data_IF_638979044648
#
_entry.id   IF_638979044648
#
_cell.length_a   1.000
_cell.length_b   1.000
_cell.length_c   1.000
_cell.angle_alpha   90.00
_cell.angle_beta   90.00
_cell.angle_gamma   90.00
#
_symmetry.space_group_name_H-M   'P 1'
#
loop_
_entity.id
_entity.type
_entity.pdbx_description
1 polymer ?
#
# COMPACT_ATOMS: atom_id res chain seq x y z
N UNK A 1 26.69 2.87 -8.77
CA UNK A 1 26.89 2.46 -6.92
C UNK A 1 27.29 1.47 -7.22
N UNK A 2 28.52 1.21 -5.96
CA UNK A 2 29.40 0.02 -5.97
C UNK A 2 28.07 -1.04 -5.20
N UNK A 3 27.93 -2.16 -5.07
CA UNK A 3 27.39 -3.42 -4.40
C UNK A 3 27.61 -2.82 -2.85
N UNK A 4 25.77 -2.45 -2.69
CA UNK A 4 25.74 -2.66 -1.37
C UNK A 4 24.96 -3.89 -0.49
N UNK A 5 25.55 -4.14 1.01
CA UNK A 5 25.02 -4.74 2.17
C UNK A 5 23.85 -4.35 2.55
N UNK A 6 22.49 -5.07 2.26
CA UNK A 6 21.58 -4.50 2.63
C UNK A 6 20.71 -5.40 3.97
N UNK A 7 20.15 -4.93 5.20
CA UNK A 7 19.18 -5.88 5.51
C UNK A 7 18.07 -4.94 5.15
N UNK A 8 16.64 -5.75 4.89
CA UNK A 8 15.45 -5.31 5.24
C UNK A 8 15.03 -5.90 6.38
N UNK A 9 14.40 -5.14 7.41
CA UNK A 9 13.58 -5.76 8.49
C UNK A 9 11.78 -5.66 8.35
N UNK A 10 11.12 -6.75 8.27
CA UNK A 10 9.73 -6.53 7.94
C UNK A 10 9.03 -7.82 9.31
N UNK A 11 8.21 -6.87 10.14
CA UNK A 11 7.20 -8.26 10.51
C UNK A 11 6.69 -9.33 9.59
N UNK A 12 6.02 -9.39 8.56
CA UNK A 12 5.28 -9.83 7.49
C UNK A 12 6.37 -9.63 5.78
N UNK A 13 5.90 -10.73 5.44
CA UNK A 13 6.87 -11.39 4.30
C UNK A 13 6.00 -12.31 3.37
N UNK A 14 6.08 -12.56 1.68
CA UNK A 14 5.45 -13.55 1.27
C UNK A 14 5.67 -15.04 1.92
N UNK A 15 4.97 -15.92 2.01
CA UNK A 15 3.98 -16.26 1.65
C UNK A 15 2.59 -15.50 2.59
N UNK A 16 2.51 -14.63 3.69
CA UNK A 16 2.15 -14.18 4.45
C UNK A 16 1.27 -13.01 3.30
N UNK A 17 0.26 -12.90 3.57
CA UNK A 17 -0.61 -12.02 2.48
C UNK A 17 -0.98 -10.61 3.18
N UNK A 18 -0.16 -9.40 2.73
CA UNK A 18 -0.23 -7.63 3.19
C UNK A 18 0.60 -6.88 2.21
N UNK A 19 -0.20 -5.84 1.98
CA UNK A 19 0.81 -4.95 1.28
C UNK A 19 1.81 -4.60 1.56
N UNK A 20 2.24 -4.42 2.81
CA UNK A 20 3.59 -4.01 3.64
C UNK A 20 4.86 -5.28 3.43
N UNK A 21 4.62 -6.59 3.38
CA UNK A 21 5.01 -7.62 3.39
C UNK A 21 5.59 -7.45 1.20
N UNK A 22 4.73 -7.57 0.71
CA UNK A 22 4.49 -7.47 -0.94
C UNK A 22 5.69 -6.38 -1.08
N UNK A 23 5.55 -5.20 -0.87
CA UNK A 23 6.54 -4.10 -1.06
C UNK A 23 7.68 -4.08 -0.29
N UNK A 24 8.23 -4.75 0.89
CA UNK A 24 9.67 -5.68 1.06
C UNK A 24 10.13 -6.14 -0.13
N UNK A 25 9.19 -7.42 -0.33
CA UNK A 25 9.51 -8.37 -1.35
C UNK A 25 10.18 -7.75 -2.75
N UNK A 26 9.09 -7.23 -2.97
CA UNK A 26 9.61 -6.55 -4.42
C UNK A 26 10.82 -4.92 -4.53
N UNK A 27 11.20 -4.65 -3.44
CA UNK A 27 12.12 -3.87 -3.31
C UNK A 27 13.53 -5.04 -3.18
N UNK A 28 13.31 -5.71 -1.92
CA UNK A 28 14.94 -6.56 -2.12
C UNK A 28 15.00 -7.35 -2.96
N UNK A 29 13.81 -7.89 -4.10
CA UNK A 29 14.35 -8.56 -5.21
C UNK A 29 14.74 -7.85 -6.10
N UNK A 30 14.52 -6.66 -6.41
CA UNK A 30 14.72 -5.39 -7.21
C UNK A 30 16.33 -5.02 -7.13
N UNK A 31 16.01 -5.38 -5.51
CA UNK A 31 17.49 -4.03 -5.41
C UNK A 31 18.96 -5.95 -5.34
N UNK A 32 18.46 -6.81 -5.36
CA UNK A 32 19.01 -8.28 -5.64
C UNK A 32 19.50 -8.18 -6.92
N UNK A 33 18.11 -8.10 -8.29
CA UNK A 33 18.57 -8.01 -9.36
C UNK A 33 19.69 -6.68 -9.94
N UNK A 34 19.91 -5.69 -8.83
CA UNK A 34 20.68 -4.88 -9.50
C UNK A 34 22.14 -4.83 -8.73
N UNK A 35 22.65 -5.95 -8.64
CA UNK A 35 23.77 -6.42 -7.86
C UNK A 35 23.95 -6.15 -5.97
N UNK A 36 23.20 -5.73 -5.39
CA UNK A 36 23.18 -5.74 -4.36
C UNK A 36 23.20 -7.14 -3.31
N UNK A 37 23.97 -7.00 -2.17
CA UNK A 37 23.68 -8.30 -1.48
C UNK A 37 22.89 -7.85 -0.67
N UNK A 38 21.32 -8.26 -0.58
CA UNK A 38 19.72 -8.25 0.18
C UNK A 38 19.76 -9.25 0.53
N UNK A 39 19.77 -9.15 2.23
CA UNK A 39 18.60 -10.04 3.24
C UNK A 39 17.79 -9.57 4.17
N UNK A 40 16.74 -10.26 4.29
CA UNK A 40 15.66 -9.97 4.59
C UNK A 40 15.48 -10.80 5.53
N UNK A 41 15.20 -10.34 6.82
CA UNK A 41 14.67 -10.69 8.43
C UNK A 41 13.43 -10.72 8.35
N UNK A 42 12.50 -11.63 8.40
CA UNK A 42 11.39 -11.58 8.75
C UNK A 42 11.11 -13.37 9.69
N UNK A 43 9.86 -12.86 10.49
CA UNK A 43 9.49 -14.15 10.65
C UNK A 43 8.99 -15.44 10.15
N UNK A 44 9.01 -16.78 10.63
CA UNK A 44 8.72 -17.61 9.90
C UNK A 44 6.93 -18.15 9.09
N UNK A 45 6.53 -17.99 7.98
CA UNK A 45 5.28 -18.34 7.50
C UNK A 45 4.99 -19.70 7.14
N UNK A 46 3.58 -19.63 7.32
CA UNK A 46 3.31 -21.47 6.39
C UNK A 46 3.04 -20.78 4.78
N UNK A 47 2.96 -21.50 3.88
CA UNK A 47 2.85 -21.66 2.51
C UNK A 47 3.43 -21.36 1.95
N UNK A 48 3.22 -21.46 1.18
CA UNK A 48 4.40 -21.86 -0.26
C UNK A 48 4.36 -19.81 -0.80
N UNK A 49 5.90 -19.62 -0.85
CA UNK A 49 6.47 -18.65 -0.73
C UNK A 49 6.95 -18.22 -2.21
N UNK A 50 6.64 -16.97 -2.80
CA UNK A 50 7.25 -16.37 -4.16
C UNK A 50 8.85 -16.53 -4.26
N UNK A 51 9.34 -16.50 -5.86
CA UNK A 51 10.97 -16.62 -5.71
C UNK A 51 11.10 -15.00 -5.38
N UNK A 52 12.27 -15.19 -4.27
CA UNK A 52 12.57 -14.03 -3.90
C UNK A 52 14.20 -13.27 -4.89
N UNK A 53 14.29 -14.37 -5.85
CA UNK A 53 15.67 -13.83 -7.00
C UNK A 53 17.15 -14.11 -6.31
N UNK A 54 17.88 -13.21 -5.99
CA UNK A 54 18.92 -13.70 -5.64
C UNK A 54 18.85 -12.89 -4.00
N UNK A 55 17.94 -12.17 -3.62
CA UNK A 55 17.73 -11.98 -2.28
C UNK A 55 17.69 -13.38 -1.14
N UNK A 56 18.39 -13.08 -0.20
CA UNK A 56 18.83 -14.10 0.96
C UNK A 56 17.36 -13.52 1.87
N UNK A 57 16.76 -14.65 2.13
CA UNK A 57 15.12 -14.24 3.12
C UNK A 57 15.52 -15.02 4.56
N UNK A 58 15.93 -14.64 5.74
CA UNK A 58 15.88 -15.12 6.73
C UNK A 58 14.93 -15.53 7.46
N UNK A 59 13.70 -16.37 7.39
CA UNK A 59 12.94 -16.98 8.29
C UNK A 59 12.76 -17.66 9.79
N UNK A 60 12.77 -16.93 10.82
CA UNK A 60 14.01 -17.23 11.66
C UNK A 60 11.76 -17.26 12.64
N UNK A 61 11.95 -18.50 13.32
CA UNK A 61 11.47 -18.33 14.73
C UNK A 61 10.92 -17.59 15.72
N UNK A 62 10.13 -16.63 15.58
CA UNK A 62 10.43 -15.56 16.82
C UNK A 62 9.87 -16.68 18.71
N UNK A 63 10.92 -15.34 19.10
CA UNK A 63 11.06 -16.25 20.60
C UNK A 63 9.68 -16.68 21.37
N UNK A 64 8.90 -15.37 20.81
CA UNK A 64 7.17 -14.94 21.14
C UNK A 64 6.92 -14.18 20.22
N UNK A 65 5.43 -13.91 19.77
CA UNK A 65 5.04 -13.69 19.52
C UNK A 65 3.39 -12.96 19.34
N UNK A 66 2.78 -11.67 19.02
CA UNK A 66 1.60 -10.76 19.63
C UNK A 66 0.75 -10.44 17.96
N UNK A 67 -0.26 -11.59 17.61
CA UNK A 67 -0.45 -11.51 16.38
C UNK A 67 0.43 -11.17 15.01
N UNK A 68 0.36 -10.40 14.26
CA UNK A 68 1.77 -10.26 13.41
C UNK A 68 3.10 -9.63 14.51
N UNK A 69 3.68 -9.69 15.29
CA UNK A 69 4.48 -8.77 15.78
C UNK A 69 5.48 -9.75 16.55
N UNK A 70 6.61 -10.42 15.67
CA UNK A 70 6.98 -11.61 16.23
C UNK A 70 8.57 -10.69 17.15
N UNK A 71 8.56 -11.21 17.90
CA UNK A 71 10.12 -11.22 19.08
C UNK A 71 11.07 -11.82 18.43
N UNK A 72 12.45 -11.18 17.60
CA UNK A 72 13.26 -11.70 16.77
C UNK A 72 14.34 -11.02 17.30
N UNK A 73 14.92 -11.85 18.78
CA UNK A 73 16.61 -11.32 19.14
C UNK A 73 17.76 -11.00 18.23
N UNK A 74 17.67 -11.38 16.99
CA UNK A 74 18.93 -11.67 16.00
C UNK A 74 18.86 -10.16 15.40
N UNK A 75 17.65 -9.65 15.50
CA UNK A 75 17.66 -8.21 14.73
C UNK A 75 18.50 -6.95 15.42
N UNK A 76 18.77 -7.02 16.64
CA UNK A 76 20.08 -6.82 17.40
C UNK A 76 20.87 -6.38 17.06
N UNK A 77 21.42 -7.33 16.20
CA UNK A 77 23.06 -7.63 16.23
C UNK A 77 23.52 -7.79 14.79
N UNK A 78 22.76 -6.64 13.74
CA UNK A 78 23.14 -6.59 12.49
C UNK A 78 23.91 -5.32 12.07
N UNK A 79 25.87 -5.93 12.59
CA UNK A 79 26.65 -5.06 12.16
C UNK A 79 27.33 -5.06 11.31
N UNK A 80 26.99 -6.39 10.06
CA UNK A 80 28.14 -6.31 8.72
C UNK A 80 27.16 -5.68 7.63
N UNK A 81 26.09 -4.87 7.47
CA UNK A 81 25.52 -3.78 6.83
C UNK A 81 25.82 -2.60 6.87
N UNK A 82 25.61 -1.90 5.30
CA UNK A 82 25.88 -0.87 4.83
C UNK A 82 24.95 -0.02 5.42
N UNK A 83 23.33 -0.68 4.80
CA UNK A 83 21.85 -0.47 5.31
C UNK A 83 21.23 -1.45 6.08
N UNK A 84 20.76 -0.68 7.44
CA UNK A 84 19.59 -0.92 7.64
C UNK A 84 17.79 -0.64 7.62
N UNK A 85 17.17 -1.32 6.56
CA UNK A 85 16.20 -0.58 6.13
C UNK A 85 15.03 -1.66 7.19
N UNK A 86 14.66 -0.51 7.92
CA UNK A 86 13.55 -1.11 8.35
C UNK A 86 11.70 -0.70 8.04
N UNK A 87 10.82 -1.64 7.72
CA UNK A 87 9.21 -1.41 6.88
C UNK A 87 8.69 -1.30 8.55
N UNK A 88 8.23 -0.30 9.09
CA UNK A 88 7.39 0.27 9.54
C UNK A 88 6.02 0.24 9.62
N UNK A 89 4.62 -0.74 10.06
CA UNK A 89 4.98 -0.56 11.56
C UNK A 89 6.06 -2.65 11.84
N UNK A 90 7.16 -2.39 13.03
CA UNK A 90 7.12 -3.85 13.49
C UNK A 90 7.62 -3.58 14.60
N UNK A 91 6.58 -3.76 15.29
CA UNK A 91 6.53 -4.41 17.00
C UNK A 91 7.28 -5.06 17.64
N UNK A 92 8.61 -4.82 18.49
CA UNK A 92 9.82 -5.64 19.08
C UNK A 92 10.50 -5.82 17.76
N UNK A 93 10.76 -5.46 16.56
CA UNK A 93 11.38 -5.06 15.58
C UNK A 93 12.12 -3.53 15.53
N UNK A 94 11.53 -2.86 15.57
CA UNK A 94 11.68 -1.39 16.13
C UNK A 94 12.62 -0.99 17.48
N UNK A 95 12.07 -1.81 18.64
CA UNK A 95 12.60 -1.45 19.71
C UNK A 95 14.12 -2.48 19.72
N UNK A 96 14.26 -3.49 19.10
CA UNK A 96 15.21 -4.25 18.88
C UNK A 96 16.23 -3.55 17.80
N UNK A 97 16.06 -3.16 17.11
CA UNK A 97 16.71 -2.18 16.07
C UNK A 97 17.39 -1.55 16.85
N UNK A 98 16.10 -0.18 17.75
CA UNK A 98 17.57 1.13 18.59
C UNK A 98 18.06 0.50 19.64
N UNK A 99 17.72 -0.62 20.47
CA UNK A 99 18.28 -1.12 21.02
C UNK A 99 20.28 -1.60 20.70
N UNK A 100 20.25 -2.10 18.70
CA UNK A 100 21.17 -2.73 18.30
C UNK A 100 22.01 -1.44 18.12
N UNK A 101 21.47 -0.15 17.96
CA UNK A 101 21.85 0.91 17.75
C UNK A 101 22.57 2.04 19.09
N UNK A 102 21.85 1.79 19.91
CA UNK A 102 22.65 1.71 21.39
C UNK A 102 23.39 1.61 21.76
N UNK A 103 23.36 -0.45 21.49
CA UNK A 103 24.66 -1.23 22.02
C UNK A 103 25.91 -1.04 20.90
N UNK A 104 26.05 -0.38 20.15
CA UNK A 104 26.64 0.13 19.23
C UNK A 104 27.05 -1.23 17.84
N UNK A 105 26.32 -1.98 18.03
CA UNK A 105 26.04 -2.88 17.30
C UNK A 105 25.96 -2.98 15.54
N UNK A 106 24.80 -1.76 15.55
CA UNK A 106 24.57 -1.09 13.93
C UNK A 106 24.94 -0.11 13.83
N UNK A 107 25.94 1.11 14.66
CA UNK A 107 26.25 1.91 14.81
C UNK A 107 26.75 2.39 13.35
N UNK A 108 27.49 1.75 12.61
CA UNK A 108 28.01 2.21 11.02
C UNK A 108 27.18 1.81 10.25
N UNK A 109 25.99 0.92 10.29
CA UNK A 109 25.12 0.93 9.05
C UNK A 109 24.37 2.26 9.06
N UNK A 110 23.80 2.59 8.21
CA UNK A 110 23.12 3.60 7.55
C UNK A 110 21.13 3.10 7.96
N UNK A 111 20.47 3.94 8.66
CA UNK A 111 19.19 3.12 9.35
C UNK A 111 17.94 4.02 8.54
N UNK A 112 17.46 3.21 7.59
CA UNK A 112 16.36 4.00 6.85
C UNK A 112 15.04 3.02 7.55
N UNK A 113 14.39 4.31 7.97
CA UNK A 113 12.97 3.66 7.78
C UNK A 113 11.58 3.80 7.42
N UNK A 114 11.05 2.77 6.58
CA UNK A 114 9.85 2.86 5.68
C UNK A 114 8.66 3.01 6.22
N UNK A 115 8.51 4.15 6.70
CA UNK A 115 6.74 4.73 7.32
C UNK A 115 5.86 4.31 6.52
N UNK A 116 4.78 2.61 6.67
CA UNK A 116 3.84 2.43 5.74
C UNK A 116 2.42 3.36 6.57
N UNK A 117 2.10 2.79 7.57
CA UNK A 117 1.33 3.03 8.50
C UNK A 117 1.15 3.58 9.88
N UNK A 118 0.37 4.23 10.21
CA UNK A 118 0.11 3.97 12.06
C UNK A 118 -0.70 3.27 12.75
N UNK A 119 -0.03 2.34 13.57
CA UNK A 119 -0.51 1.39 14.45
C UNK A 119 -2.05 2.24 14.83
N UNK A 120 -3.07 1.24 14.89
CA UNK A 120 -4.42 1.15 15.11
C UNK A 120 -5.03 -0.06 15.70
N UNK A 121 -6.09 -0.15 16.71
CA UNK A 121 -6.68 -0.54 17.23
C UNK A 121 -7.44 -0.17 17.95
N UNK A 122 -8.69 -1.26 18.81
CA UNK A 122 -9.90 -0.85 20.10
C UNK A 122 -9.38 -1.69 21.17
N UNK A 123 -10.20 -0.77 22.26
CA UNK A 123 -9.58 -1.56 23.51
C UNK A 123 -8.60 -1.28 23.88
N UNK A 124 -7.74 -2.50 24.99
CA UNK A 124 -6.68 -2.61 25.86
C UNK A 124 -5.36 -2.62 24.11
N UNK A 125 -5.79 -3.77 23.02
CA UNK A 125 -5.19 -2.91 22.43
C UNK A 125 -4.81 -1.80 21.40
N UNK A 126 -5.69 -1.13 21.41
CA UNK A 126 -5.81 0.54 21.01
C UNK A 126 -5.01 1.16 22.19
N UNK A 127 -4.98 1.23 23.60
CA UNK A 127 -4.38 2.01 24.18
C UNK A 127 -2.71 1.35 23.95
N UNK A 128 -2.41 0.36 24.01
CA UNK A 128 -0.72 -0.15 23.35
C UNK A 128 -0.37 0.64 22.01
N UNK A 129 -1.15 0.29 21.29
CA UNK A 129 -0.77 0.97 20.10
C UNK A 129 -0.46 2.43 19.97
N UNK A 130 -1.25 3.04 20.52
CA UNK A 130 -1.20 4.76 21.20
C UNK A 130 -0.09 4.68 22.12
N UNK A 131 0.03 4.59 22.97
CA UNK A 131 1.19 3.83 23.81
C UNK A 131 2.38 4.13 23.20
N UNK A 132 2.59 3.08 22.07
CA UNK A 132 3.62 3.01 21.02
C UNK A 132 3.83 4.11 20.26
N UNK A 133 2.82 4.62 19.74
CA UNK A 133 2.94 5.65 18.87
C UNK A 133 3.77 6.67 18.96
N UNK A 134 2.99 7.50 20.60
CA UNK A 134 3.83 7.91 21.37
C UNK A 134 5.43 7.95 22.14
N UNK A 135 5.59 6.70 21.92
CA UNK A 135 7.08 6.61 22.71
C UNK A 135 8.07 5.81 21.97
N UNK A 136 7.91 4.77 21.05
CA UNK A 136 8.57 3.71 20.22
C UNK A 136 8.92 4.53 18.89
N UNK A 137 7.66 4.85 18.00
CA UNK A 137 7.80 5.30 16.78
C UNK A 137 8.37 6.80 16.77
N UNK A 138 8.27 7.82 17.63
CA UNK A 138 9.13 8.82 17.57
C UNK A 138 10.65 8.73 17.76
N UNK A 139 10.77 7.93 18.90
CA UNK A 139 12.32 7.61 18.99
C UNK A 139 12.89 6.76 18.01
N UNK A 140 11.84 6.12 17.09
CA UNK A 140 12.49 5.50 15.82
C UNK A 140 13.11 6.44 14.87
N UNK A 141 11.98 7.03 14.15
CA UNK A 141 12.14 8.68 13.26
C UNK A 141 13.28 9.06 14.25
N UNK A 142 13.92 9.65 15.20
CA UNK A 142 14.36 10.75 15.65
C UNK A 142 15.90 9.54 15.31
N UNK A 143 15.94 8.21 15.20
CA UNK A 143 17.11 7.93 15.30
C UNK A 143 17.86 7.57 14.05
N UNK A 144 16.67 7.59 12.58
CA UNK A 144 17.08 6.84 11.50
C UNK A 144 17.63 8.28 10.81
N UNK A 145 18.36 7.74 9.71
CA UNK A 145 19.19 8.41 8.80
C UNK A 145 18.46 8.66 7.91
N UNK A 146 17.90 7.82 7.25
CA UNK A 146 16.06 8.50 6.63
C UNK A 146 15.11 8.20 6.86
N UNK A 147 13.95 9.04 6.11
CA UNK A 147 12.54 8.36 6.88
C UNK A 147 11.60 8.70 5.37
N UNK A 148 11.47 7.00 5.02
CA UNK A 148 10.77 7.27 3.85
C UNK A 148 9.55 6.90 4.10
N UNK A 149 8.41 8.08 3.12
CA UNK A 149 7.31 8.20 3.99
C UNK A 149 6.38 7.81 2.38
N UNK A 150 5.29 7.39 2.43
CA UNK A 150 4.39 7.04 1.33
C UNK A 150 3.81 8.12 0.38
N UNK A 151 3.55 9.17 1.25
CA UNK A 151 3.75 10.84 0.56
C UNK A 151 3.70 11.88 1.75
N UNK A 152 4.13 13.19 1.30
CA UNK A 152 3.87 14.36 2.07
C UNK A 152 2.63 14.85 3.06
N UNK A 153 1.66 14.96 1.92
CA UNK A 153 0.28 14.69 2.49
C UNK A 153 -0.11 13.42 3.74
N UNK A 154 0.31 12.30 3.37
CA UNK A 154 0.22 11.21 4.82
C UNK A 154 1.30 11.84 6.04
N UNK A 155 2.46 11.75 5.88
CA UNK A 155 3.28 12.39 6.78
C UNK A 155 2.67 13.02 7.66
N UNK A 156 2.12 14.64 6.45
CA UNK A 156 1.29 15.49 7.69
C UNK A 156 0.73 15.10 8.67
N UNK A 157 -0.23 14.12 8.25
CA UNK A 157 -1.38 13.18 9.33
C UNK A 157 -1.11 12.74 10.47
N UNK A 158 0.38 12.48 10.49
CA UNK A 158 0.82 11.61 11.87
C UNK A 158 2.16 13.06 12.43
N UNK A 159 1.54 13.09 13.75
CA UNK A 159 2.22 14.41 14.48
C UNK A 159 3.87 14.32 14.69
N UNK A 160 4.28 12.92 15.08
CA UNK A 160 5.89 12.85 15.13
C UNK A 160 6.42 12.96 13.57
N UNK A 161 6.18 12.46 12.46
CA UNK A 161 6.71 12.71 11.37
C UNK A 161 6.26 14.49 10.56
N UNK A 162 4.97 14.96 10.30
CA UNK A 162 5.02 16.41 10.70
C UNK A 162 5.58 16.78 11.31
N UNK A 163 6.21 16.77 12.69
CA UNK A 163 7.58 17.48 13.09
C UNK A 163 8.54 17.29 12.49
N UNK A 164 8.97 16.08 11.99
CA UNK A 164 10.31 15.64 11.20
C UNK A 164 10.21 16.52 9.86
N UNK A 165 8.99 16.77 9.38
CA UNK A 165 9.02 17.28 7.81
C UNK A 165 9.37 18.91 8.01
N UNK A 166 8.32 19.31 9.25
CA UNK A 166 8.80 20.99 9.97
C UNK A 166 10.20 21.18 10.15
N UNK A 167 10.58 19.83 11.22
CA UNK A 167 12.30 20.72 11.07
C UNK A 167 13.63 20.07 10.80
N UNK A 168 13.36 19.08 9.86
CA UNK A 168 14.64 18.21 8.99
C UNK A 168 14.22 17.98 8.15
N UNK A 169 13.34 18.86 7.33
CA UNK A 169 12.89 18.26 5.99
C UNK A 169 13.88 17.02 5.02
N UNK A 170 15.02 17.72 5.09
CA UNK A 170 16.01 17.03 4.12
C UNK A 170 16.12 15.23 4.31
N UNK A 171 15.79 14.97 5.72
CA UNK A 171 15.68 13.69 6.10
C UNK A 171 14.43 12.32 5.51
N UNK A 172 13.22 13.30 5.11
CA UNK A 172 11.87 12.66 4.57
C UNK A 172 12.23 12.69 3.44
N UNK A 173 11.94 11.59 2.36
CA UNK A 173 12.06 10.97 1.13
C UNK A 173 10.27 10.49 0.98
N UNK A 174 9.75 11.02 0.08
CA UNK A 174 8.75 10.69 -0.51
C UNK A 174 9.17 9.46 -1.43
N UNK A 175 8.53 7.65 -0.64
CA UNK A 175 8.77 6.43 -1.32
C UNK A 175 7.58 5.65 -1.52
N UNK A 176 6.48 6.06 -2.13
CA UNK A 176 4.88 5.12 -2.42
C UNK A 176 5.33 3.98 -2.68
N UNK A 177 4.48 3.15 -2.60
CA UNK A 177 4.27 1.55 -3.42
C UNK A 177 4.33 1.73 -4.65
N UNK A 178 4.34 0.66 -5.11
CA UNK A 178 5.02 0.62 -6.50
C UNK A 178 3.68 0.11 -7.24
N UNK A 179 3.37 0.05 -8.16
CA UNK A 179 2.66 -1.50 -9.21
C UNK A 179 3.75 -1.96 -10.55
N UNK A 180 3.36 -3.15 -10.56
CA UNK A 180 3.90 -3.52 -11.45
C UNK A 180 3.23 -2.94 -13.03
N UNK A 181 3.80 -2.25 -13.96
CA UNK A 181 3.18 -1.99 -15.26
C UNK A 181 3.18 -2.47 -16.24
N UNK A 182 3.63 -4.02 -16.26
CA UNK A 182 3.59 -5.34 -17.26
C UNK A 182 2.79 -5.78 -17.10
N UNK A 183 2.00 -5.79 -15.79
CA UNK A 183 1.13 -6.98 -15.26
C UNK A 183 -0.39 -5.97 -15.44
N UNK A 184 -0.17 -5.11 -14.35
CA UNK A 184 -1.51 -3.85 -14.42
C UNK A 184 -1.11 -3.37 -16.03
N UNK A 185 -1.53 -3.27 -17.30
CA UNK A 185 -1.77 -2.76 -17.88
C UNK A 185 -3.12 -2.49 -18.53
N UNK A 186 -3.41 -1.33 -19.64
CA UNK A 186 -4.84 -1.11 -20.48
C UNK A 186 -4.54 -2.71 -21.41
N UNK A 187 -6.28 -3.31 -21.55
CA UNK A 187 -6.70 -4.15 -22.68
C UNK A 187 -8.11 -4.45 -22.72
N UNK A 188 -8.22 -5.57 -23.08
CA UNK A 188 -9.51 -5.65 -23.32
C UNK A 188 -9.96 -6.86 -22.28
N UNK A 189 -11.47 -6.73 -21.98
CA UNK A 189 -11.88 -7.89 -21.36
C UNK A 189 -11.18 -9.36 -21.71
N UNK A 190 -10.06 -9.94 -21.79
CA UNK A 190 -9.52 -11.13 -22.72
C UNK A 190 -10.07 -12.23 -21.71
N UNK A 191 -10.46 -11.69 -20.74
CA UNK A 191 -11.21 -12.97 -19.85
C UNK A 191 -12.60 -13.54 -20.07
N UNK A 192 -13.28 -12.91 -20.73
CA UNK A 192 -14.96 -12.76 -20.81
C UNK A 192 -15.56 -12.41 -20.13
N UNK A 193 -15.43 -11.78 -18.44
CA UNK A 193 -15.98 -11.35 -17.28
C UNK A 193 -17.03 -10.73 -17.42
N UNK A 194 -16.98 -9.77 -18.48
CA UNK A 194 -18.78 -8.97 -18.02
C UNK A 194 -19.67 -10.01 -18.62
N UNK A 195 -19.27 -10.77 -20.19
CA UNK A 195 -20.32 -11.80 -20.74
C UNK A 195 -20.83 -12.99 -19.28
N UNK A 196 -19.74 -13.75 -18.43
CA UNK A 196 -19.74 -14.29 -17.55
C UNK A 196 -20.75 -13.26 -16.37
N UNK A 197 -20.76 -12.19 -16.03
CA UNK A 197 -21.94 -11.63 -15.17
C UNK A 197 -22.63 -11.08 -15.79
N UNK A 198 -23.52 -11.49 -17.10
CA UNK A 198 -23.88 -10.49 -17.57
C UNK A 198 -24.43 -8.77 -17.89
N UNK A 199 -23.10 -8.28 -17.60
CA UNK A 199 -23.30 -7.23 -17.66
C UNK A 199 -23.16 -6.48 -19.67
N UNK A 200 -24.29 -6.00 -19.41
CA UNK A 200 -24.62 -5.45 -21.06
C UNK A 200 -23.02 -4.72 -21.78
N UNK A 201 -23.08 -4.83 -22.97
CA UNK A 201 -21.74 -4.32 -23.60
C UNK A 201 -21.66 -2.79 -23.57
N UNK A 202 -22.42 -1.83 -23.39
CA UNK A 202 -23.04 -0.39 -23.41
C UNK A 202 -23.28 -0.49 -22.17
N UNK A 203 -23.59 -1.10 -20.66
CA UNK A 203 -23.49 -0.61 -19.63
C UNK A 203 -21.72 0.07 -18.86
N UNK A 204 -22.12 0.36 -17.84
CA UNK A 204 -21.09 1.41 -17.37
C UNK A 204 -20.16 0.38 -16.06
N UNK A 205 -19.43 -0.49 -16.30
CA UNK A 205 -18.65 -0.97 -15.42
C UNK A 205 -17.97 -0.22 -13.85
N UNK A 206 -18.09 -0.33 -13.32
CA UNK A 206 -16.90 0.27 -12.04
C UNK A 206 -16.43 -1.51 -10.89
N UNK A 207 -15.14 -1.36 -10.82
CA UNK A 207 -14.38 -2.12 -10.31
C UNK A 207 -14.05 -1.54 -8.74
N UNK A 208 -14.15 -2.20 -7.91
CA UNK A 208 -13.71 -2.85 -6.63
C UNK A 208 -13.32 -3.56 -6.07
N UNK A 209 -12.31 -3.02 -5.16
CA UNK A 209 -10.89 -4.54 -4.91
C UNK A 209 -10.57 -4.24 -3.23
N UNK A 210 -11.47 -5.56 -2.65
CA UNK A 210 -10.68 -4.98 -1.14
C UNK A 210 -11.07 -6.61 -0.24
N UNK A 211 -10.33 -6.68 0.44
CA UNK A 211 -10.55 -7.85 1.43
C UNK A 211 -12.08 -7.35 2.05
N UNK A 212 -13.12 -8.80 2.20
CA UNK A 212 -14.42 -8.16 3.33
C UNK A 212 -14.58 -8.89 4.31
N UNK A 213 -13.85 -8.44 5.09
CA UNK A 213 -13.56 -9.19 6.76
C UNK A 213 -13.98 -7.73 7.74
N UNK A 214 -14.01 -8.07 8.77
CA UNK A 214 -13.81 -7.17 9.75
C UNK A 214 -12.94 -6.16 10.02
N UNK A 215 -11.25 -6.56 9.70
CA UNK A 215 -10.44 -6.12 9.74
C UNK A 215 -10.17 -5.11 8.61
N UNK A 216 -10.85 -5.15 7.93
CA UNK A 216 -10.47 -3.82 6.39
C UNK A 216 -11.78 -3.42 6.32
N UNK A 217 -13.04 -3.49 7.30
CA UNK A 217 -14.15 -2.41 7.37
C UNK A 217 -14.13 -1.20 6.66
N UNK A 218 -12.93 -0.67 7.29
CA UNK A 218 -12.68 0.82 6.43
C UNK A 218 -12.69 1.03 4.85
N UNK A 219 -12.77 -0.31 4.22
CA UNK A 219 -13.09 -0.29 2.84
C UNK A 219 -14.28 0.24 2.67
N UNK A 220 -15.17 0.41 3.84
CA UNK A 220 -16.33 0.79 2.95
C UNK A 220 -17.20 0.50 1.61
N UNK A 221 -17.01 -0.81 1.20
CA UNK A 221 -18.25 -1.28 0.26
C UNK A 221 -19.45 -0.48 0.10
N UNK A 222 -19.78 -0.86 1.44
CA UNK A 222 -20.99 -0.31 2.40
C UNK A 222 -21.59 1.35 1.60
N UNK A 223 -20.54 2.08 1.16
CA UNK A 223 -20.75 3.16 0.70
C UNK A 223 -20.55 3.58 -0.72
N UNK A 224 -19.98 2.00 -1.64
CA UNK A 224 -19.92 2.36 -2.95
C UNK A 224 -21.45 1.45 -3.47
N UNK A 225 -21.99 0.85 -2.26
CA UNK A 225 -23.03 0.07 -2.61
C UNK A 225 -24.30 0.74 -2.85
N UNK A 226 -24.50 1.71 -1.56
CA UNK A 226 -25.00 2.94 -1.75
C UNK A 226 -25.01 3.90 -2.55
N UNK A 227 -23.96 4.49 -3.21
CA UNK A 227 -24.08 5.36 -3.95
C UNK A 227 -24.29 4.72 -5.48
N UNK A 228 -24.11 3.51 -5.90
CA UNK A 228 -24.75 2.70 -7.06
C UNK A 228 -26.18 2.82 -6.91
N UNK A 229 -27.15 2.45 -5.42
CA UNK A 229 -28.51 2.75 -5.32
C UNK A 229 -29.06 4.15 -5.88
N UNK A 230 -27.89 5.04 -5.77
CA UNK A 230 -28.29 6.54 -6.07
C UNK A 230 -28.27 6.70 -7.47
N UNK A 231 -26.94 6.62 -7.80
CA UNK A 231 -27.01 6.91 -9.24
C UNK A 231 -28.21 7.20 -10.57
N UNK A 232 -27.80 8.11 -11.19
CA UNK A 232 -29.30 8.39 -12.35
C UNK A 232 -29.19 7.58 -13.49
N UNK A 233 -28.51 6.68 -14.20
CA UNK A 233 -28.30 5.51 -15.15
C UNK A 233 -27.90 4.67 -13.68
N UNK A 234 -29.21 3.73 -15.03
CA UNK A 234 -29.42 2.10 -14.20
C UNK A 234 -28.57 1.06 -14.83
N UNK A 235 -28.17 1.75 -15.80
CA UNK A 235 -26.86 0.90 -16.52
C UNK A 235 -25.49 0.65 -15.51
N UNK A 236 -25.22 1.16 -14.47
CA UNK A 236 -23.92 1.31 -14.12
C UNK A 236 -23.75 0.24 -13.19
N UNK A 237 -22.88 -1.18 -13.06
CA UNK A 237 -22.50 -2.07 -11.82
C UNK A 237 -21.94 -2.19 -11.61
N UNK A 238 -21.54 -2.54 -10.63
CA UNK A 238 -20.35 -2.71 -9.65
C UNK A 238 -19.94 -4.03 -9.43
N UNK A 239 -18.60 -4.18 -10.39
CA UNK A 239 -17.63 -5.35 -9.16
C UNK A 239 -16.85 -5.61 -8.21
N UNK A 240 -17.30 -6.53 -7.76
CA UNK A 240 -16.47 -6.34 -6.05
C UNK A 240 -15.89 -7.38 -5.88
N UNK A 241 -14.15 -7.24 -6.38
CA UNK A 241 -13.33 -8.01 -6.32
C UNK A 241 -13.19 -8.67 -4.81
N UNK A 242 -13.18 -9.50 -4.37
CA UNK A 242 -12.86 -9.94 -2.52
C UNK A 242 -13.46 -10.57 -1.61
N UNK A 243 -13.41 -11.40 -0.77
CA UNK A 243 -13.99 -12.48 0.00
C UNK A 243 -13.44 -12.14 1.63
N UNK A 244 -14.26 -12.77 2.25
CA UNK A 244 -14.03 -12.68 3.36
C UNK A 244 -15.76 -13.02 3.95
N UNK A 245 -15.47 -12.45 5.34
CA UNK A 245 -16.89 -13.05 5.99
C UNK A 245 -17.98 -12.40 6.62
N UNK A 246 -17.99 -10.33 5.86
CA UNK A 246 -18.89 -9.65 5.58
C UNK A 246 -19.54 -9.98 4.05
N UNK A 247 -18.85 -10.86 3.30
CA UNK A 247 -19.76 -10.67 1.99
C UNK A 247 -20.89 -11.16 2.01
N UNK A 248 -21.74 -12.12 2.54
CA UNK A 248 -22.74 -12.41 2.09
C UNK A 248 -23.76 -11.07 3.13
N UNK A 249 -23.01 -10.49 3.82
CA UNK A 249 -23.47 -8.92 4.35
C UNK A 249 -24.45 -8.38 3.52
N UNK A 250 -23.15 -7.79 2.32
CA UNK A 250 -22.83 -7.07 1.38
C UNK A 250 -23.83 -7.15 0.40
N UNK A 251 -24.39 -8.84 0.05
CA UNK A 251 -25.15 -9.18 -0.94
C UNK A 251 -25.93 -9.07 -0.68
N UNK A 252 -26.39 -9.45 0.77
CA UNK A 252 -27.94 -8.88 1.11
C UNK A 252 -28.31 -7.14 1.13
N UNK A 253 -27.41 -6.38 1.43
CA UNK A 253 -27.24 -5.17 1.69
C UNK A 253 -27.74 -4.85 -0.20
N UNK A 254 -26.70 -5.65 -1.16
CA UNK A 254 -27.61 -4.76 -2.30
C UNK A 254 -28.87 -5.35 -3.05
N UNK A 255 -29.31 -6.53 -2.29
CA UNK A 255 -30.73 -6.56 -2.75
C UNK A 255 -31.61 -6.36 -1.66
N UNK A 256 -31.34 -5.83 -0.45
CA UNK A 256 -32.20 -4.89 0.28
C UNK A 256 -32.68 -3.49 -0.39
N UNK A 257 -31.48 -2.79 -0.96
CA UNK A 257 -31.31 -1.92 -2.39
C UNK A 257 -31.90 -1.49 -3.14
N UNK A 258 -31.69 -3.13 -3.49
CA UNK A 258 -32.92 -3.16 -4.88
C UNK A 258 -31.85 -2.94 -5.97
N UNK A 259 -30.81 -3.49 -5.98
CA UNK A 259 -29.50 -3.21 -7.28
C UNK A 259 -29.02 -5.17 -6.78
N UNK A 260 -29.28 -5.74 -6.59
CA UNK A 260 -28.36 -7.16 -6.28
C UNK A 260 -28.32 -7.63 -7.53
N UNK A 261 -28.70 -7.01 -8.70
CA UNK A 261 -28.70 -7.46 -10.59
C UNK A 261 -27.31 -6.81 -11.07
N UNK A 262 -27.29 -5.73 -10.40
CA UNK A 262 -26.17 -4.52 -10.67
C UNK A 262 -25.03 -4.46 -9.70
N UNK A 263 -24.94 -5.58 -8.67
CA UNK A 263 -23.66 -5.59 -8.09
C UNK A 263 -22.77 -7.48 -8.37
N UNK A 264 -21.80 -7.45 -8.55
CA UNK A 264 -21.34 -8.62 -8.87
C UNK A 264 -20.16 -8.97 -8.49
N UNK A 265 -20.66 -9.73 -7.14
CA UNK A 265 -19.31 -10.20 -6.48
C UNK A 265 -18.70 -11.73 -6.99
N UNK A 266 -17.40 -11.24 -6.75
CA UNK A 266 -16.35 -12.42 -7.47
C UNK A 266 -15.70 -13.50 -6.41
N UNK A 267 -16.04 -12.71 -4.91
CA UNK A 267 -15.22 -13.41 -3.63
C UNK A 267 -13.60 -13.29 -3.72
N UNK A 268 -12.91 -14.06 -3.38
CA UNK A 268 -11.63 -13.86 -3.88
C UNK A 268 -11.21 -14.23 -4.70
N UNK A 269 -10.32 -12.89 -5.31
CA UNK A 269 -9.90 -12.90 -6.55
C UNK A 269 -8.30 -13.00 -6.21
N UNK A 270 -7.57 -13.93 -7.08
CA UNK A 270 -5.83 -14.23 -6.90
C UNK A 270 -5.32 -12.92 -7.52
N UNK A 271 -4.35 -11.86 -6.90
CA UNK A 271 -3.83 -10.98 -7.10
C UNK A 271 -3.11 -11.09 -8.97
N UNK A 272 -2.61 -12.34 -8.79
CA UNK A 272 -2.57 -12.12 -10.59
C UNK A 272 -3.60 -12.23 -11.52
N UNK A 273 -5.08 -11.99 -11.11
CA UNK A 273 -6.21 -12.35 -11.93
C UNK A 273 -6.75 -10.84 -11.70
N UNK A 274 -7.06 -9.77 -10.83
CA UNK A 274 -7.00 -8.91 -10.86
C UNK A 274 -6.72 -7.94 -11.71
N UNK A 275 -5.51 -7.81 -12.84
CA UNK A 275 -5.70 -7.13 -14.36
C UNK A 275 -6.98 -7.49 -15.00
N UNK A 276 -7.42 -8.81 -14.92
CA UNK A 276 -8.67 -8.82 -15.90
C UNK A 276 -9.73 -8.70 -15.35
N UNK A 277 -10.44 -8.42 -13.98
CA UNK A 277 -11.19 -7.46 -13.02
C UNK A 277 -11.34 -6.45 -13.99
N UNK A 278 -9.97 -5.48 -13.43
CA UNK A 278 -10.04 -4.09 -14.03
C UNK A 278 -9.80 -3.75 -15.50
N UNK A 279 -9.49 -4.79 -16.35
CA UNK A 279 -9.90 -4.69 -17.61
C UNK A 279 -11.36 -5.33 -17.83
N UNK A 280 -11.92 -5.46 -17.59
CA UNK A 280 -13.29 -5.75 -17.52
C UNK A 280 -14.36 -4.42 -17.41
N UNK A 281 -13.62 -3.60 -16.00
CA UNK A 281 -14.46 -2.50 -16.05
C UNK A 281 -13.82 -1.08 -16.64
N UNK A 282 -14.71 0.18 -16.57
CA UNK A 282 -14.57 1.50 -17.41
C UNK A 282 -14.42 2.13 -16.46
N UNK A 283 -14.29 2.06 -14.79
CA UNK A 283 -13.74 2.85 -14.19
C UNK A 283 -13.65 2.00 -12.60
N UNK A 284 -12.73 2.73 -11.39
CA UNK A 284 -12.35 2.46 -10.40
C UNK A 284 -13.32 3.05 -9.38
N UNK A 285 -13.32 2.49 -8.47
CA UNK A 285 -14.07 2.91 -6.71
C UNK A 285 -13.55 2.58 -5.48
N UNK A 286 -12.95 3.92 -4.89
CA UNK A 286 -11.98 3.37 -3.45
C UNK A 286 -12.85 4.42 -2.39
N UNK A 287 -13.58 3.50 -1.58
CA UNK A 287 -14.42 4.40 -0.71
C UNK A 287 -13.66 4.65 0.83
N UNK A 288 -12.51 4.27 0.90
CA UNK A 288 -12.15 3.52 2.21
C UNK A 288 -12.09 5.14 2.91
N UNK A 289 -11.77 4.54 4.53
CA UNK A 289 -11.40 5.38 5.60
C UNK A 289 -9.73 4.79 6.19
N UNK A 290 -9.60 6.40 7.25
CA UNK A 290 -8.87 5.03 8.19
C UNK A 290 -8.88 3.97 8.18
N UNK A 291 -8.12 3.18 8.78
CA UNK A 291 -6.20 3.37 8.47
C UNK A 291 -5.62 3.28 7.05
N UNK A 292 -6.81 3.29 6.01
CA UNK A 292 -5.86 3.80 4.75
C UNK A 292 -4.95 4.66 4.46
N UNK A 293 -3.34 4.09 3.90
CA UNK A 293 -2.54 5.06 4.26
C UNK A 293 -2.49 5.81 2.54
N UNK A 294 -2.41 4.72 1.38
CA UNK A 294 -2.36 5.16 -0.15
C UNK A 294 -3.19 4.37 -0.79
N UNK A 295 -3.39 3.05 -0.79
CA UNK A 295 -4.45 2.63 -1.70
C UNK A 295 -3.65 1.54 -2.86
N UNK A 296 -2.96 0.74 -2.77
CA UNK A 296 -2.19 0.32 -3.83
C UNK A 296 -3.30 -0.13 -4.66
N UNK A 297 -4.42 -0.72 -4.56
CA UNK A 297 -5.44 -1.32 -5.72
C UNK A 297 -5.75 0.33 -6.59
N UNK A 298 -5.66 1.69 -5.97
CA UNK A 298 -5.98 2.97 -6.90
C UNK A 298 -4.81 2.74 -7.48
N UNK A 299 -3.46 2.57 -7.10
CA UNK A 299 -2.28 2.74 -8.42
C UNK A 299 -2.37 1.68 -9.52
N UNK A 300 -2.91 0.52 -9.13
CA UNK A 300 -3.19 -0.57 -10.13
C UNK A 300 -4.43 -0.36 -10.86
N UNK A 301 -5.44 0.13 -10.73
CA UNK A 301 -6.57 0.50 -11.67
C UNK A 301 -5.81 1.63 -12.37
N UNK A 302 -5.19 2.62 -12.17
CA UNK A 302 -4.56 3.79 -12.48
C UNK A 302 -3.98 2.88 -13.76
N UNK A 303 -2.71 2.36 -13.52
CA UNK A 303 -2.39 1.63 -14.63
C UNK A 303 -2.79 0.98 -15.48
N UNK A 304 -4.34 0.68 -14.87
CA UNK A 304 -4.86 -0.39 -15.86
C UNK A 304 -5.75 0.53 -17.02
N UNK A 305 -5.40 1.97 -16.74
CA UNK A 305 -5.91 3.20 -17.24
C UNK A 305 -7.06 3.13 -17.13
N UNK A 306 -7.91 2.86 -15.56
CA UNK A 306 -9.14 3.15 -15.39
C UNK A 306 -9.33 4.80 -14.89
N UNK A 307 -9.98 5.92 -14.74
CA UNK A 307 -10.55 7.12 -13.85
C UNK A 307 -11.00 6.61 -13.22
N UNK A 308 -10.99 7.05 -11.66
CA UNK A 308 -10.96 6.55 -10.75
C UNK A 308 -11.84 7.63 -9.69
N UNK A 309 -12.71 6.86 -8.82
CA UNK A 309 -13.28 8.00 -7.57
C UNK A 309 -12.67 7.36 -6.13
N UNK A 310 -12.10 8.20 -5.84
CA UNK A 310 -11.70 7.91 -4.59
C UNK A 310 -12.03 9.03 -3.22
N UNK A 311 -11.70 8.23 -1.76
CA UNK A 311 -12.01 9.38 -1.38
C UNK A 311 -10.92 10.32 -0.77
N UNK A 312 -11.38 11.90 -0.76
CA UNK A 312 -10.69 12.93 -0.13
C UNK A 312 -9.47 12.59 1.34
N UNK A 313 -8.81 11.86 1.58
CA UNK A 313 -8.31 11.44 2.64
C UNK A 313 -6.88 11.58 2.57
N UNK A 314 -6.11 11.64 3.86
CA UNK A 314 -4.74 12.27 3.97
C UNK A 314 -3.87 10.64 3.15
N UNK A 315 -3.36 10.90 2.11
CA UNK A 315 -2.61 9.37 1.49
C UNK A 315 -3.09 8.86 0.02
N UNK A 316 -4.64 8.69 0.32
CA UNK A 316 -5.15 8.33 -0.70
C UNK A 316 -5.26 9.86 -1.76
N UNK A 317 -5.77 11.09 -1.15
CA UNK A 317 -5.62 11.87 -1.83
C UNK A 317 -4.51 12.21 -2.52
N UNK A 318 -2.89 11.76 -2.22
CA UNK A 318 -1.76 12.08 -3.17
C UNK A 318 -2.28 11.14 -3.98
N UNK A 319 -2.87 10.22 -4.14
CA UNK A 319 -2.46 9.11 -5.30
C UNK A 319 -3.32 9.63 -6.61
N UNK A 320 -4.76 10.65 -6.24
CA UNK A 320 -5.55 11.05 -7.30
C UNK A 320 -5.94 12.51 -7.64
N UNK A 321 -5.53 12.74 -8.43
CA UNK A 321 -6.00 14.36 -8.61
C UNK A 321 -7.35 14.84 -9.90
N UNK A 322 -7.72 16.16 -9.70
CA UNK A 322 -8.47 16.65 -10.60
C UNK A 322 -8.14 15.95 -12.49
N UNK A 323 -7.01 15.55 -12.86
CA UNK A 323 -6.70 14.86 -14.37
C UNK A 323 -6.75 13.49 -14.53
N UNK A 324 -7.18 12.64 -12.98
CA UNK A 324 -7.02 11.19 -13.55
C UNK A 324 -8.26 10.95 -12.58
N UNK A 325 -9.36 11.93 -12.08
CA UNK A 325 -10.36 11.54 -11.44
C UNK A 325 -11.07 12.24 -10.88
N UNK A 326 -11.87 11.86 -9.71
CA UNK A 326 -13.11 12.67 -8.56
C UNK A 326 -12.30 12.25 -6.98
N UNK A 327 -12.39 13.06 -6.02
CA UNK A 327 -11.90 12.80 -5.15
C UNK A 327 -13.14 13.50 -4.38
N UNK A 328 -13.74 12.27 -3.23
CA UNK A 328 -15.21 12.68 -2.59
C UNK A 328 -14.91 12.84 -1.10
N UNK A 329 -16.06 13.10 -0.39
CA UNK A 329 -15.88 13.27 1.51
C UNK A 329 -15.74 11.89 1.57
N UNK A 330 -14.86 11.32 2.68
CA UNK A 330 -15.38 10.27 3.57
C UNK A 330 -16.71 9.54 3.58
N UNK A 331 -17.47 8.74 3.31
CA UNK A 331 -18.66 8.21 3.90
C UNK A 331 -19.72 9.00 3.27
N UNK A 332 -19.58 9.53 1.79
CA UNK A 332 -20.82 10.30 1.32
C UNK A 332 -20.80 9.67 0.28
N UNK A 333 -22.01 8.73 0.27
CA UNK A 333 -22.36 7.52 -1.19
C UNK A 333 -22.79 8.67 -1.93
N UNK A 334 -23.95 9.85 -1.64
CA UNK A 334 -24.28 10.81 -2.17
C UNK A 334 -23.16 11.20 -3.29
N UNK A 335 -22.14 12.15 -2.81
CA UNK A 335 -20.61 12.08 -3.59
C UNK A 335 -20.12 11.17 -4.85
N UNK A 336 -20.45 10.07 -3.98
CA UNK A 336 -19.71 8.87 -4.92
C UNK A 336 -20.63 8.83 -5.88
N UNK A 337 -22.33 8.69 -5.98
CA UNK A 337 -22.82 8.60 -7.02
C UNK A 337 -23.01 9.84 -7.76
N UNK A 338 -22.65 11.21 -7.48
CA UNK A 338 -22.78 12.15 -8.58
C UNK A 338 -21.35 12.05 -9.20
N UNK A 339 -20.07 11.31 -8.70
CA UNK A 339 -18.95 10.82 -9.22
C UNK A 339 -18.92 9.78 -10.65
N UNK A 340 -19.57 9.03 -10.18
CA UNK A 340 -20.23 7.77 -10.92
C UNK A 340 -21.38 8.89 -12.04
N UNK A 341 -22.09 9.13 -11.61
CA UNK A 341 -23.23 10.04 -12.51
C UNK A 341 -21.97 10.82 -13.84
N UNK A 342 -21.49 11.68 -13.66
CA UNK A 342 -20.38 12.35 -14.00
C UNK A 342 -19.31 11.78 -15.25
N UNK A 343 -18.70 10.51 -14.77
CA UNK A 343 -17.77 9.70 -15.32
C UNK A 343 -18.80 9.20 -16.61
N UNK A 344 -20.03 9.06 -16.04
CA UNK A 344 -20.85 8.19 -17.05
C UNK A 344 -21.36 9.13 -18.14
N UNK A 345 -21.53 10.68 -17.58
CA UNK A 345 -22.00 11.46 -18.81
C UNK A 345 -20.68 12.09 -19.52
N UNK A 346 -19.76 11.67 -18.95
CA UNK A 346 -18.45 11.79 -20.25
C UNK A 346 -18.17 11.03 -20.98
N UNK A 347 -19.00 9.81 -21.41
CA UNK A 347 -19.05 8.75 -22.33
C UNK A 347 -17.44 7.87 -22.12
N UNK A 348 -17.38 6.98 -23.27
CA UNK A 348 -15.86 6.34 -22.99
C UNK A 348 -14.67 6.71 -23.69
N UNK A 349 -14.82 8.15 -24.19
CA UNK A 349 -13.63 8.90 -24.67
C UNK A 349 -13.37 9.72 -23.60
N UNK A 350 -14.22 10.62 -22.45
CA UNK A 350 -14.05 10.95 -21.28
C UNK A 350 -13.44 10.45 -20.47
N UNK A 351 -14.07 9.01 -20.28
CA UNK A 351 -13.22 8.07 -19.94
C UNK A 351 -11.81 7.45 -19.73
N UNK A 352 -11.64 7.12 -20.98
CA UNK A 352 -10.49 7.13 -21.66
C UNK A 352 -9.50 8.05 -21.50
N UNK A 353 -9.74 9.38 -21.55
CA UNK A 353 -8.67 10.52 -21.48
C UNK A 353 -8.24 10.62 -20.04
N UNK A 354 -9.10 10.34 -19.01
CA UNK A 354 -8.71 10.64 -17.67
C UNK A 354 -8.17 9.31 -17.25
N UNK A 355 -8.31 8.34 -17.95
CA UNK A 355 -7.89 6.99 -17.79
C UNK A 355 -6.26 7.21 -18.37
N UNK A 356 -6.08 7.37 -19.22
CA UNK A 356 -5.02 7.78 -19.65
C UNK A 356 -3.83 8.36 -18.94
N UNK A 357 -4.31 9.40 -18.76
CA UNK A 357 -3.67 10.61 -17.69
C UNK A 357 -3.36 10.06 -16.33
N UNK A 358 -3.77 9.02 -15.81
CA UNK A 358 -3.79 8.23 -14.76
C UNK A 358 -3.16 6.89 -14.67
N UNK A 359 -2.67 6.64 -16.12
CA UNK A 359 -1.75 5.40 -16.56
C UNK A 359 -0.27 6.35 -16.75
N UNK A 360 -0.59 6.86 -17.33
CA UNK A 360 0.56 8.07 -17.56
C UNK A 360 1.58 8.60 -16.04
N UNK A 361 0.38 8.99 -15.05
CA UNK A 361 1.36 9.27 -13.55
C UNK A 361 1.32 7.75 -13.03
N UNK A 362 0.89 6.56 -13.15
CA UNK A 362 1.43 5.07 -12.84
C UNK A 362 2.63 5.02 -13.14
N UNK A 363 3.26 5.05 -14.44
CA UNK A 363 4.27 5.09 -15.20
C UNK A 363 5.36 5.80 -14.86
N UNK A 364 5.39 6.91 -14.58
CA UNK A 364 6.28 7.94 -13.62
C UNK A 364 6.50 7.97 -12.39
N UNK A 365 5.32 7.58 -11.89
CA UNK A 365 5.55 7.73 -10.38
C UNK A 365 5.78 6.52 -9.35
N UNK A 366 5.30 5.27 -10.01
CA UNK A 366 4.65 4.41 -9.27
C UNK A 366 5.28 2.65 -10.07
N UNK A 367 6.03 3.46 -11.11
CA UNK A 367 6.49 2.11 -11.68
C UNK A 367 7.91 1.45 -11.10
N UNK A 368 7.97 0.35 -10.61
CA UNK A 368 8.54 -0.71 -9.56
C UNK A 368 10.50 0.21 -10.17
N UNK A 369 10.74 0.21 -11.74
CA UNK A 369 11.98 1.12 -11.94
C UNK A 369 12.35 1.81 -11.56
N UNK A 370 11.19 3.16 -11.19
CA UNK A 370 11.45 4.07 -10.90
C UNK A 370 11.79 4.66 -9.62
N UNK A 371 10.95 3.57 -8.88
CA UNK A 371 11.05 3.03 -7.41
C UNK A 371 12.69 2.79 -7.00
N UNK A 372 12.64 1.45 -7.59
CA UNK A 372 14.23 1.29 -7.66
C UNK A 372 15.49 2.57 -7.24
N UNK A 373 15.14 3.57 -8.71
CA UNK A 373 16.34 4.13 -8.87
C UNK A 373 16.79 5.03 -7.76
N UNK A 374 15.31 5.74 -6.91
CA UNK A 374 14.60 6.63 -6.05
C UNK A 374 15.20 5.96 -4.73
N UNK A 375 15.62 4.63 -4.52
CA UNK A 375 15.64 3.88 -3.25
C UNK A 375 17.32 3.79 -3.33
N UNK A 376 18.08 3.60 -4.60
CA UNK A 376 19.17 3.56 -4.57
C UNK A 376 20.34 5.06 -3.93
N UNK A 377 19.17 6.03 -4.65
CA UNK A 377 19.48 7.31 -4.33
C UNK A 377 19.02 7.50 -2.47
N UNK A 378 18.36 6.89 -1.90
CA UNK A 378 17.59 7.37 -0.91
C UNK A 378 19.03 6.24 0.33
N UNK A 379 19.27 5.37 -0.25
CA UNK A 379 20.21 4.32 0.33
C UNK A 379 21.90 5.52 0.37
N UNK A 380 22.61 5.56 -0.32
CA UNK A 380 23.60 6.63 -0.97
C UNK A 380 23.34 7.63 0.21
N UNK A 381 22.21 9.09 0.24
CA UNK A 381 21.87 9.51 1.17
C UNK A 381 22.39 9.34 2.34
N UNK A 382 21.39 8.09 2.81
CA UNK A 382 21.28 7.40 4.13
C UNK A 382 22.78 7.19 4.76
N UNK A 383 23.67 6.48 3.67
CA UNK A 383 25.17 6.53 3.80
C UNK A 383 25.92 7.43 4.47
N UNK A 384 25.46 8.56 3.63
CA UNK A 384 26.59 10.02 3.53
C UNK A 384 25.79 10.90 5.28
N UNK A 385 24.70 10.73 5.15
CA UNK A 385 24.50 11.36 6.65
C UNK A 385 24.96 10.24 8.02
N UNK A 386 24.97 9.06 7.70
CA UNK A 386 25.71 8.32 8.35
C UNK A 386 26.58 8.52 8.97
N UNK A 387 27.94 9.02 8.01
CA UNK A 387 29.17 9.31 7.90
C UNK A 387 29.63 10.18 8.49
N UNK A 388 28.43 11.41 8.13
CA UNK A 388 28.62 12.46 8.72
C UNK A 388 28.84 12.73 10.29
N UNK A 389 27.29 11.92 10.38
CA UNK A 389 27.38 11.48 12.40
C UNK A 389 28.42 10.97 12.87
N UNK A 390 29.18 10.12 12.00
CA UNK A 390 30.48 9.37 12.76
C UNK A 390 31.56 10.31 12.75
N UNK A 391 32.21 10.90 11.82
CA UNK A 391 33.18 12.09 11.74
C UNK A 391 32.77 13.02 12.58
N UNK A 392 31.73 13.58 13.16
CA UNK A 392 31.07 14.75 13.41
C UNK A 392 31.38 14.08 15.41
N UNK A 393 31.62 12.51 15.54
CA UNK A 393 31.64 12.03 16.81
C UNK A 393 33.07 11.65 17.55
N UNK A 394 34.37 11.66 16.28
CA UNK A 394 34.87 11.10 16.82
C UNK A 394 36.20 12.44 16.80
#
# INVERSE_FOLDING_TARGET
MRPLRIAHLTATFPPYPGGAGNTCYRFARGQAERGHHVEVFTATATGEAPDPGDAIVHRIDPVMAIGNAPLIPKLARLDSFDVVHLHYPFIFGSELTLLGRLRRRTRRAALVVHYKNRLMGKGPRGVMFETYEHTVAPALIRAADRILVLSPDHARSVSYLNRALEQTPDRLIEMPNGVDTDVFSPGADGSGLRERLGIPEDAVAAAFVATLDRAHHFKRVDVAIEALARTRNRDIHLIVAGGGELLDGFRSEAVAAGIGGRVHFLDRVPHGELPDVLRASDLFVLTTEPPESFGIVLIEAMACGLPAVATDYPGVRAVLDAETGFLVPPGDSAAVAEALDRLDDMGADGRARIGAAGRSKALRQWAWPALLDRMDEAYAEAIEARNAKLGAAA
#
